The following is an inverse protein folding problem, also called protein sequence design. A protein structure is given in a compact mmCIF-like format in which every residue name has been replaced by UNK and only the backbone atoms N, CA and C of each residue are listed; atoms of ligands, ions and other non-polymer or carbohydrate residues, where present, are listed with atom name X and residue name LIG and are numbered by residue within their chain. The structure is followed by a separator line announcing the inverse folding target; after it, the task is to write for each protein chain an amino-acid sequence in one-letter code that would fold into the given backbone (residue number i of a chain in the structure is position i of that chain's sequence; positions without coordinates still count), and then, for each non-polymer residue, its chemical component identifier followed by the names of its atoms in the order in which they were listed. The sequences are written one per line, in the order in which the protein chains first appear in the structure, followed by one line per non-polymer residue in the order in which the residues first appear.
data_IF_246247223953
#
_entry.id   IF_246247223953
#
_cell.length_a   1.000
_cell.length_b   1.000
_cell.length_c   1.000
_cell.angle_alpha   90.00
_cell.angle_beta   90.00
_cell.angle_gamma   90.00
#
_symmetry.space_group_name_H-M   'P 1'
#
loop_
_entity.id
_entity.type
_entity.pdbx_description
1 polymer ?
#
# COMPACT_ATOMS: atom_id res chain seq x y z
N UNK A 1 -21.21 -13.97 32.40
CA UNK A 1 -20.46 -15.04 32.40
C UNK A 1 -19.17 -15.18 31.97
N UNK A 2 -17.73 -16.17 31.57
CA UNK A 2 -16.65 -15.80 31.06
C UNK A 2 -17.00 -16.22 29.76
N UNK A 3 -17.69 -16.42 29.35
CA UNK A 3 -18.13 -16.84 27.88
C UNK A 3 -19.21 -15.69 27.22
N UNK A 4 -19.52 -14.86 27.65
CA UNK A 4 -20.51 -13.79 27.46
C UNK A 4 -19.48 -12.69 27.36
N UNK A 5 -18.29 -12.68 28.40
CA UNK A 5 -17.47 -11.37 28.58
C UNK A 5 -15.89 -11.77 27.39
N UNK A 6 -15.54 -13.34 26.67
CA UNK A 6 -15.07 -13.25 25.41
C UNK A 6 -15.67 -13.64 24.19
N UNK A 7 -17.37 -13.49 24.03
CA UNK A 7 -17.72 -13.05 22.84
C UNK A 7 -17.59 -11.17 22.37
N UNK A 8 -17.82 -10.75 23.71
CA UNK A 8 -17.91 -9.30 23.85
C UNK A 8 -16.39 -8.87 23.64
N UNK A 9 -15.71 -9.46 24.02
CA UNK A 9 -14.13 -9.12 23.57
C UNK A 9 -13.71 -9.54 22.34
N UNK A 10 -14.26 -10.24 21.66
CA UNK A 10 -13.99 -10.98 20.13
C UNK A 10 -14.74 -10.49 19.73
N UNK A 11 -15.46 -9.71 19.79
CA UNK A 11 -16.36 -8.68 18.66
C UNK A 11 -15.43 -7.67 19.00
N UNK A 12 -15.43 -6.92 19.88
CA UNK A 12 -14.73 -5.95 19.69
C UNK A 12 -13.52 -5.50 19.48
N UNK A 13 -12.82 -7.06 19.25
CA UNK A 13 -11.43 -7.08 18.38
C UNK A 13 -11.90 -6.89 16.56
N UNK A 14 -13.19 -7.84 16.58
CA UNK A 14 -13.13 -8.17 14.87
C UNK A 14 -13.37 -6.26 14.50
N UNK A 15 -14.38 -5.74 15.23
CA UNK A 15 -14.87 -4.47 14.75
C UNK A 15 -13.47 -3.67 14.87
N UNK A 16 -12.29 -3.90 15.63
CA UNK A 16 -11.31 -3.06 15.33
C UNK A 16 -10.29 -3.36 14.08
N UNK A 17 -10.30 -4.46 14.16
CA UNK A 17 -9.68 -5.53 12.89
C UNK A 17 -10.39 -4.52 11.48
N UNK A 18 -11.73 -4.65 11.51
CA UNK A 18 -12.44 -4.00 10.33
C UNK A 18 -12.32 -2.92 10.28
N UNK A 19 -12.10 -2.33 10.74
CA UNK A 19 -11.40 -0.61 11.06
C UNK A 19 -10.22 -0.89 10.56
N UNK A 20 -9.63 -1.52 10.72
CA UNK A 20 -8.07 -1.29 10.03
C UNK A 20 -8.15 -1.83 8.76
N UNK A 21 -9.03 -2.41 8.01
CA UNK A 21 -9.05 -2.92 6.94
C UNK A 21 -9.84 -2.09 6.40
N UNK A 22 -10.45 -1.26 6.71
CA UNK A 22 -11.29 -0.01 6.05
C UNK A 22 -10.38 1.15 5.84
N UNK A 23 -8.89 1.28 6.85
CA UNK A 23 -7.84 2.56 6.59
C UNK A 23 -7.66 1.90 6.15
N UNK A 24 -6.96 1.06 5.64
CA UNK A 24 -5.91 0.44 4.53
C UNK A 24 -6.50 0.09 3.03
N UNK A 25 -7.84 0.31 3.04
CA UNK A 25 -8.33 0.23 1.46
C UNK A 25 -8.55 1.85 1.46
N UNK A 26 -8.84 2.62 1.70
CA UNK A 26 -8.82 4.16 2.08
C UNK A 26 -7.35 4.77 2.02
N UNK A 27 -6.63 4.30 2.34
CA UNK A 27 -5.04 4.75 1.39
C UNK A 27 -4.45 4.05 0.51
N UNK A 28 -5.14 2.78 0.25
CA UNK A 28 -4.75 2.17 -1.20
C UNK A 28 -5.81 3.23 -2.31
N UNK A 29 -7.25 3.23 -1.95
CA UNK A 29 -7.81 4.11 -2.74
C UNK A 29 -7.26 5.55 -3.16
N UNK A 30 -6.19 6.10 -2.54
CA UNK A 30 -5.75 7.69 -2.35
C UNK A 30 -4.40 7.53 -3.39
N UNK A 31 -3.40 6.29 -3.07
CA UNK A 31 -2.90 5.40 -3.89
C UNK A 31 -2.91 5.86 -5.52
N UNK A 32 -4.35 4.73 -5.52
CA UNK A 32 -4.58 4.41 -7.00
C UNK A 32 -4.88 6.05 -7.45
N UNK A 33 -5.45 6.99 -6.94
CA UNK A 33 -5.85 8.54 -7.27
C UNK A 33 -4.80 9.45 -7.15
N UNK A 34 -3.36 9.42 -6.79
CA UNK A 34 -2.41 10.08 -6.79
C UNK A 34 -2.22 10.55 -7.83
N UNK A 35 -2.00 11.71 -8.29
CA UNK A 35 -1.68 12.88 -9.42
C UNK A 35 -0.38 12.47 -9.92
N UNK A 36 0.53 12.13 -9.43
CA UNK A 36 1.63 11.56 -9.88
C UNK A 36 1.68 10.10 -10.46
N UNK A 37 0.92 9.85 -10.42
CA UNK A 37 1.15 8.66 -11.18
C UNK A 37 0.44 8.59 -13.04
N UNK A 38 -0.25 9.95 -13.08
CA UNK A 38 -0.36 10.79 -14.30
C UNK A 38 0.56 10.86 -15.79
N UNK A 39 0.47 10.41 -16.90
CA UNK A 39 0.84 10.38 -17.71
C UNK A 39 2.00 11.48 -17.91
N UNK A 40 0.99 12.62 -17.70
CA UNK A 40 1.27 14.17 -17.67
C UNK A 40 2.74 14.41 -16.49
N UNK A 41 2.16 13.95 -15.29
CA UNK A 41 3.14 14.12 -14.48
C UNK A 41 4.13 13.63 -14.45
N UNK A 42 4.54 12.28 -14.97
CA UNK A 42 5.57 11.50 -15.47
C UNK A 42 6.74 12.34 -16.42
N UNK A 43 5.63 13.17 -17.77
CA UNK A 43 6.34 13.61 -18.14
C UNK A 43 7.21 15.21 -17.56
N UNK A 44 6.31 15.26 -16.73
CA UNK A 44 6.88 16.77 -15.63
C UNK A 44 8.47 16.46 -15.37
N UNK A 45 8.10 15.44 -14.45
CA UNK A 45 9.29 14.92 -13.88
C UNK A 45 10.63 14.85 -14.85
N UNK A 46 10.05 13.75 -16.04
CA UNK A 46 11.42 13.59 -16.86
C UNK A 46 12.04 15.00 -17.59
N UNK A 47 11.10 16.23 -17.53
CA UNK A 47 11.45 16.88 -18.58
C UNK A 47 12.01 18.18 -17.32
N UNK A 48 12.43 17.86 -15.86
CA UNK A 48 13.03 18.67 -14.66
C UNK A 48 14.12 17.80 -14.82
N UNK A 49 14.34 16.40 -14.89
CA UNK A 49 15.61 15.80 -15.18
C UNK A 49 16.45 15.99 -16.30
N UNK A 50 15.81 16.22 -17.36
CA UNK A 50 16.18 16.78 -18.19
C UNK A 50 17.09 17.85 -17.94
N UNK A 51 16.02 19.32 -17.64
CA UNK A 51 16.99 20.40 -17.42
C UNK A 51 18.09 20.10 -16.38
N UNK A 52 17.87 19.74 -15.14
CA UNK A 52 18.98 19.03 -14.39
C UNK A 52 20.36 18.74 -15.67
N UNK A 53 20.19 17.53 -16.00
CA UNK A 53 21.26 17.31 -16.45
C UNK A 53 22.19 18.37 -17.62
N UNK A 54 21.20 18.83 -18.67
CA UNK A 54 21.73 20.27 -19.06
C UNK A 54 22.46 21.37 -17.97
N UNK A 55 21.72 22.09 -17.32
CA UNK A 55 22.32 22.62 -16.37
C UNK A 55 23.62 22.69 -15.80
N UNK A 56 23.97 20.94 -15.52
CA UNK A 56 25.55 20.19 -15.22
C UNK A 56 26.27 20.01 -16.26
N UNK A 57 25.66 20.32 -17.56
CA UNK A 57 26.80 20.22 -18.92
C UNK A 57 26.91 18.68 -19.08
N UNK A 58 26.16 17.81 -19.05
CA UNK A 58 25.98 16.44 -19.10
C UNK A 58 25.26 16.21 -20.36
N UNK A 59 26.09 15.37 -21.17
CA UNK A 59 25.60 14.86 -22.77
C UNK A 59 23.96 14.50 -22.32
N UNK A 60 22.85 14.55 -23.29
CA UNK A 60 21.47 13.97 -23.52
C UNK A 60 21.57 13.21 -24.31
N UNK A 61 21.54 12.12 -24.73
CA UNK A 61 20.90 11.67 -26.06
C UNK A 61 19.45 10.71 -25.66
N UNK A 62 19.20 10.34 -27.32
CA UNK A 62 17.73 9.63 -27.37
C UNK A 62 17.56 8.88 -26.74
N UNK A 63 18.63 7.94 -26.47
CA UNK A 63 18.76 6.30 -25.57
C UNK A 63 18.41 6.74 -24.00
N UNK A 64 19.60 7.76 -23.63
CA UNK A 64 19.07 8.11 -22.62
C UNK A 64 17.62 8.21 -21.56
N UNK A 65 17.29 9.34 -22.86
CA UNK A 65 16.04 10.07 -22.70
C UNK A 65 14.72 8.95 -22.18
N UNK A 66 14.91 7.79 -23.53
CA UNK A 66 13.99 6.62 -23.21
C UNK A 66 13.96 5.87 -22.25
N UNK A 67 15.44 5.46 -21.86
CA UNK A 67 15.82 4.87 -20.34
C UNK A 67 15.17 5.16 -19.18
N UNK A 68 15.38 6.71 -19.28
CA UNK A 68 15.21 7.95 -17.94
C UNK A 68 13.35 7.71 -18.31
N UNK A 69 12.92 7.82 -19.12
CA UNK A 69 11.18 7.61 -19.47
C UNK A 69 10.27 6.30 -18.95
N UNK A 70 11.13 5.20 -19.34
CA UNK A 70 11.09 4.01 -19.08
C UNK A 70 11.04 3.72 -17.59
N UNK A 71 12.42 4.12 -17.12
CA UNK A 71 12.32 3.81 -15.26
C UNK A 71 11.22 4.80 -15.01
N UNK A 72 11.06 5.92 -14.95
CA UNK A 72 9.71 6.75 -14.56
C UNK A 72 8.65 5.82 -14.49
N UNK A 73 8.10 5.53 -15.78
CA UNK A 73 7.34 4.93 -16.40
C UNK A 73 7.20 3.72 -15.10
N UNK A 74 8.02 2.80 -15.16
CA UNK A 74 7.64 1.38 -14.35
C UNK A 74 8.12 1.98 -12.67
N UNK A 75 8.73 3.03 -12.39
CA UNK A 75 8.74 3.23 -10.63
C UNK A 75 7.06 3.57 -10.25
N UNK A 76 6.14 4.36 -11.47
CA UNK A 76 5.36 5.12 -11.15
C UNK A 76 4.34 3.94 -11.29
N UNK A 77 4.22 2.47 -11.45
CA UNK A 77 3.97 1.51 -12.15
C UNK A 77 3.15 0.63 -10.38
N UNK A 78 2.24 0.91 -9.88
CA UNK A 78 2.19 0.62 -8.64
C UNK A 78 0.65 -0.45 -8.70
N UNK A 79 0.00 -0.50 -9.85
CA UNK A 79 -1.34 -1.22 -10.24
C UNK A 79 -1.05 -3.21 -9.46
N UNK A 80 -0.07 -3.58 -9.73
CA UNK A 80 -0.36 -4.59 -9.28
C UNK A 80 -0.96 -4.65 -7.77
N UNK A 81 0.30 -4.16 -7.09
CA UNK A 81 0.43 -3.65 -5.64
C UNK A 81 -0.85 -3.11 -5.26
N UNK A 82 -1.67 -2.08 -5.88
CA UNK A 82 -2.97 -1.78 -5.51
C UNK A 82 -4.06 -2.99 -5.79
N UNK A 83 -4.41 -3.56 -6.89
CA UNK A 83 -4.95 -4.67 -7.15
C UNK A 83 -4.82 -5.51 -5.74
N UNK A 84 -3.52 -6.09 -5.64
CA UNK A 84 -3.44 -6.83 -4.56
C UNK A 84 -3.58 -6.55 -2.96
N UNK A 85 -3.41 -5.10 -2.59
CA UNK A 85 -4.00 -4.46 -1.19
C UNK A 85 -5.54 -4.39 -1.65
N UNK A 86 -6.06 -4.12 -2.44
CA UNK A 86 -7.66 -4.36 -2.42
C UNK A 86 -8.31 -5.98 -2.62
N UNK A 87 -7.54 -6.87 -2.98
CA UNK A 87 -8.32 -8.13 -2.65
C UNK A 87 -7.74 -8.60 -1.59
N UNK A 88 -6.49 -8.20 -1.15
CA UNK A 88 -5.90 -8.57 0.87
C UNK A 88 -7.14 -8.06 1.08
N UNK A 89 -7.94 -7.18 1.33
CA UNK A 89 -8.73 -6.36 2.17
C UNK A 89 -9.72 -7.19 2.02
N UNK A 90 -10.67 -7.24 0.80
CA UNK A 90 -12.17 -8.19 0.50
C UNK A 90 -11.91 -9.35 1.15
N UNK A 91 -10.28 -10.29 1.14
CA UNK A 91 -10.28 -11.62 1.84
C UNK A 91 -10.54 -11.74 3.27
N UNK A 92 -9.76 -10.17 3.83
CA UNK A 92 -9.45 -9.84 5.11
C UNK A 92 -10.89 -9.72 6.01
N UNK A 93 -11.93 -9.12 5.13
CA UNK A 93 -13.19 -8.74 5.66
C UNK A 93 -13.90 -10.25 6.08
N UNK A 94 -14.03 -11.00 4.79
CA UNK A 94 -14.79 -12.73 4.19
C UNK A 94 -14.30 -13.71 5.71
N UNK A 95 -12.90 -13.11 5.91
CA UNK A 95 -12.59 -14.48 7.29
C UNK A 95 -13.54 -13.57 8.31
N UNK A 96 -13.24 -12.46 8.34
CA UNK A 96 -13.84 -12.19 9.68
C UNK A 96 -15.58 -11.92 9.77
N UNK A 97 -15.92 -11.78 8.59
CA UNK A 97 -17.56 -12.66 8.58
C UNK A 97 -17.90 -13.89 8.98
N UNK A 98 -17.32 -14.79 8.39
CA UNK A 98 -17.01 -16.32 8.24
C UNK A 98 -16.83 -16.51 9.92
N UNK A 99 -16.16 -15.76 10.58
CA UNK A 99 -16.00 -15.97 12.08
C UNK A 99 -15.16 -17.55 12.68
N UNK A 100 -14.75 -18.16 13.69
CA UNK A 100 -14.42 -19.43 14.01
C UNK A 100 -12.49 -19.09 14.09
N UNK A 101 -11.85 -19.70 13.72
CA UNK A 101 -10.15 -19.48 13.92
C UNK A 101 -10.19 -19.10 12.50
N UNK A 102 -9.41 -17.69 12.52
CA UNK A 102 -8.83 -17.35 11.68
C UNK A 102 -7.78 -16.54 11.59
N UNK A 103 -7.03 -16.94 13.00
CA UNK A 103 -5.71 -15.90 13.32
C UNK A 103 -4.60 -16.13 12.82
N UNK A 104 -4.57 -17.30 12.10
CA UNK A 104 -3.56 -17.63 11.06
C UNK A 104 -3.54 -17.05 9.74
N UNK A 105 -4.46 -17.03 9.04
CA UNK A 105 -4.82 -16.76 7.82
C UNK A 105 -4.66 -15.04 7.50
N UNK A 106 -5.34 -14.57 8.67
CA UNK A 106 -5.22 -13.07 9.05
C UNK A 106 -3.51 -12.93 9.08
N UNK A 107 -2.92 -13.90 9.81
CA UNK A 107 -1.61 -12.76 9.94
C UNK A 107 -1.17 -13.69 8.83
N UNK A 108 -0.93 -14.22 8.22
CA UNK A 108 -0.39 -14.38 6.64
C UNK A 108 -1.26 -13.36 5.94
N UNK A 109 -2.12 -12.65 5.97
CA UNK A 109 -2.57 -11.32 5.27
C UNK A 109 -1.84 -9.89 5.62
N UNK A 110 -1.58 -10.23 6.97
CA UNK A 110 -0.57 -8.96 7.43
C UNK A 110 0.64 -8.74 6.86
N UNK A 111 1.25 -10.02 6.81
CA UNK A 111 2.60 -10.38 6.03
C UNK A 111 2.65 -10.07 4.54
N UNK A 112 0.83 -10.56 3.83
CA UNK A 112 1.49 -9.70 2.68
C UNK A 112 0.81 -8.21 2.41
N UNK A 113 -0.34 -7.50 3.30
CA UNK A 113 -0.27 -6.27 3.82
C UNK A 113 1.07 -5.57 3.68
N UNK A 114 2.03 -5.73 4.37
CA UNK A 114 3.29 -5.47 4.49
C UNK A 114 4.69 -5.53 3.67
N UNK A 115 4.23 -6.54 2.83
CA UNK A 115 5.35 -6.56 1.07
C UNK A 115 4.29 -5.58 0.47
N UNK A 116 3.33 -5.64 0.37
CA UNK A 116 2.44 -4.68 -0.86
C UNK A 116 2.83 -3.47 -0.41
N UNK A 117 3.20 -2.91 0.44
CA UNK A 117 3.12 -1.25 1.27
C UNK A 117 4.64 -1.16 1.27
N UNK A 118 4.98 -2.16 1.75
CA UNK A 118 7.30 -1.88 1.19
C UNK A 118 7.39 -1.79 -0.19
N UNK A 119 6.67 -2.46 -1.21
CA UNK A 119 6.99 -2.21 -2.86
C UNK A 119 6.38 -0.49 -3.18
N UNK A 120 5.15 -0.53 -2.54
CA UNK A 120 4.40 0.95 -2.90
C UNK A 120 5.46 2.13 -2.37
N UNK A 121 5.93 2.22 -1.50
CA UNK A 121 7.56 2.84 -1.09
C UNK A 121 8.52 2.72 -1.94
N UNK A 122 9.17 1.59 -2.53
CA UNK A 122 10.51 1.33 -2.93
C UNK A 122 9.79 1.96 -4.24
N UNK A 123 8.81 2.03 -5.34
CA UNK A 123 8.28 2.03 -6.23
C UNK A 123 7.85 3.60 -6.47
N UNK A 124 7.89 4.38 -5.19
CA UNK A 124 7.20 5.39 -5.49
C UNK A 124 8.74 6.13 -5.69
N UNK A 125 8.05 7.53 -6.99
CA UNK A 125 9.18 8.33 -7.61
C UNK A 125 8.33 9.69 -7.02
N UNK A 126 7.56 9.41 -6.50
CA UNK A 126 6.53 10.74 -5.46
C UNK A 126 6.56 10.81 -3.86
N UNK A 127 6.72 11.91 -3.42
CA UNK A 127 6.71 11.98 -1.90
C UNK A 127 5.32 11.77 -0.98
N UNK A 128 4.27 12.29 -2.08
CA UNK A 128 2.77 11.90 -2.09
C UNK A 128 2.76 10.22 -1.71
N UNK A 129 2.99 9.55 -2.81
CA UNK A 129 2.77 7.88 -2.70
C UNK A 129 3.77 7.29 -1.65
N UNK A 130 4.76 7.92 -1.32
CA UNK A 130 5.55 7.34 -0.52
C UNK A 130 5.13 7.59 1.25
N UNK A 131 4.97 8.93 0.83
CA UNK A 131 4.11 8.88 2.07
C UNK A 131 2.53 8.31 2.73
N UNK A 132 1.63 7.83 1.41
CA UNK A 132 0.94 6.84 1.82
C UNK A 132 1.04 5.46 1.93
N UNK A 133 2.47 4.70 1.41
CA UNK A 133 3.23 3.60 1.80
C UNK A 133 3.55 3.93 3.39
N UNK A 134 3.94 4.80 3.71
CA UNK A 134 4.55 4.54 5.40
C UNK A 134 3.59 4.67 5.74
N UNK A 135 1.94 5.22 5.98
CA UNK A 135 1.23 5.54 6.57
C UNK A 135 0.60 3.96 6.59
N UNK A 136 0.09 2.96 5.03
CA UNK A 136 -0.24 2.08 5.10
C UNK A 136 0.45 0.77 6.02
N UNK A 137 1.83 1.11 6.03
CA UNK A 137 2.54 0.27 7.17
C UNK A 137 2.04 0.50 8.41
N UNK A 138 2.31 1.80 8.77
CA UNK A 138 2.00 2.08 10.64
C UNK A 138 0.58 1.28 10.71
N UNK A 139 -0.71 1.21 9.97
CA UNK A 139 -2.22 0.54 9.97
C UNK A 139 -1.98 -0.82 10.02
N UNK A 140 -1.14 -0.98 9.04
CA UNK A 140 -0.49 -2.81 8.82
C UNK A 140 0.11 -3.38 10.03
N UNK A 141 1.13 -2.55 11.01
CA UNK A 141 1.59 -3.09 11.92
C UNK A 141 0.60 -3.29 12.53
N UNK A 142 0.04 -2.28 12.78
CA UNK A 142 -1.44 -2.01 13.97
C UNK A 142 -2.26 -3.50 13.87
N UNK A 143 -2.88 -3.66 12.36
CA UNK A 143 -3.67 -5.01 12.54
C UNK A 143 -2.94 -6.07 12.96
N UNK A 144 -1.58 -6.36 12.34
CA UNK A 144 -1.18 -7.66 12.78
C UNK A 144 -0.47 -7.49 14.14
N UNK A 145 -0.33 -6.36 15.16
CA UNK A 145 -0.82 -6.42 16.52
C UNK A 145 -1.70 -7.25 17.02
N UNK A 146 -2.93 -6.68 16.60
CA UNK A 146 -4.32 -7.14 17.02
C UNK A 146 -4.63 -8.58 16.50
N UNK A 147 -4.02 -8.75 15.35
CA UNK A 147 -4.23 -10.63 14.69
C UNK A 147 -3.40 -11.42 15.95
N UNK A 148 -2.63 -11.09 16.86
CA UNK A 148 -2.09 -11.93 17.69
C UNK A 148 -2.70 -11.88 18.94
N UNK A 149 -4.06 -11.16 18.85
CA UNK A 149 -4.44 -11.04 20.28
C UNK A 149 -5.90 -12.32 19.62
N UNK A 150 -5.90 -12.35 18.70
CA UNK A 150 -7.24 -13.32 17.94
C UNK A 150 -7.24 -14.63 18.69
N UNK A 151 -8.13 -15.53 19.32
CA UNK A 151 -7.60 -16.95 19.92
C UNK A 151 -9.02 -17.34 19.54
#
# INVERSE_FOLDING_TARGET
GLDAARREDGAALRDLLLGHLDAIEALTLRAEADPSREPAAIRARLAEQVRLLLDAGAPVDEARLHMEAAFLAAKADIREEIDRLKTHVASGRSLLAAGGPVGRKLDFLSQEFNRESNTLCSKSNAASVTAIGLELKAVVDQFREQVQNLE
#
